data_IF_556648974744
#
_entry.id   IF_556648974744
#
_cell.length_a   1.000
_cell.length_b   1.000
_cell.length_c   1.000
_cell.angle_alpha   90.00
_cell.angle_beta   90.00
_cell.angle_gamma   90.00
#
_symmetry.space_group_name_H-M   'P 1'
#
loop_
_entity.id
_entity.type
_entity.pdbx_description
1 polymer ?
#
# COMPACT_ATOMS: atom_id res chain seq x y z
N UNK A 1 -55.69 -17.15 -53.84
CA UNK A 1 -54.35 -18.18 -54.75
C UNK A 1 -52.91 -17.64 -54.35
N UNK A 2 -52.57 -19.17 -53.86
CA UNK A 2 -50.76 -19.76 -53.75
C UNK A 2 -49.61 -18.63 -53.52
N UNK A 3 -49.43 -19.10 -52.02
CA UNK A 3 -47.79 -19.46 -51.77
C UNK A 3 -46.55 -18.77 -52.10
N UNK A 4 -45.61 -18.11 -51.66
CA UNK A 4 -44.63 -18.72 -50.61
C UNK A 4 -43.56 -18.30 -50.03
N UNK A 5 -42.82 -18.39 -49.01
CA UNK A 5 -41.40 -18.53 -48.41
C UNK A 5 -41.29 -17.98 -47.47
N UNK A 6 -41.27 -18.40 -46.12
CA UNK A 6 -40.07 -18.62 -45.11
C UNK A 6 -38.66 -17.95 -45.09
N UNK A 7 -37.74 -17.61 -43.80
CA UNK A 7 -38.19 -18.43 -42.91
C UNK A 7 -37.59 -17.09 -41.93
N UNK A 8 -37.41 -17.35 -40.21
CA UNK A 8 -36.94 -17.59 -39.39
C UNK A 8 -36.07 -16.28 -38.45
N UNK A 9 -36.22 -16.28 -36.97
CA UNK A 9 -34.81 -15.78 -36.40
C UNK A 9 -34.78 -14.51 -35.62
N UNK A 10 -35.33 -14.67 -34.52
CA UNK A 10 -34.85 -14.10 -33.49
C UNK A 10 -34.02 -12.26 -33.06
N UNK A 11 -34.34 -12.18 -32.00
CA UNK A 11 -33.58 -10.68 -30.82
C UNK A 11 -32.39 -10.99 -31.02
N UNK A 12 -32.03 -9.71 -31.22
CA UNK A 12 -30.68 -8.97 -30.54
C UNK A 12 -30.68 -7.95 -29.82
N UNK A 13 -30.36 -7.32 -29.07
CA UNK A 13 -29.59 -5.97 -28.33
C UNK A 13 -28.34 -6.51 -27.40
N UNK A 14 -27.66 -5.80 -26.99
CA UNK A 14 -26.65 -5.20 -27.45
C UNK A 14 -25.23 -5.74 -26.86
N UNK A 15 -24.47 -5.18 -27.55
CA UNK A 15 -23.03 -5.29 -27.03
C UNK A 15 -22.23 -4.43 -27.51
N UNK A 16 -21.37 -3.83 -25.85
CA UNK A 16 -20.11 -3.02 -26.40
C UNK A 16 -18.79 -3.75 -26.61
N UNK A 17 -17.76 -2.65 -26.86
CA UNK A 17 -17.00 -3.67 -26.96
C UNK A 17 -15.67 -3.03 -25.95
N UNK A 18 -15.51 -3.69 -24.90
CA UNK A 18 -14.56 -3.84 -23.83
C UNK A 18 -13.10 -4.17 -24.79
N UNK A 19 -12.30 -3.27 -24.70
CA UNK A 19 -10.98 -3.93 -25.08
C UNK A 19 -10.15 -4.12 -24.47
N UNK A 20 -10.70 -5.39 -23.28
CA UNK A 20 -9.47 -6.35 -22.71
C UNK A 20 -7.90 -6.66 -23.12
N UNK A 21 -6.86 -5.99 -22.90
CA UNK A 21 -5.56 -6.07 -22.85
C UNK A 21 -5.18 -7.47 -22.17
N UNK A 22 -5.32 -8.68 -23.46
CA UNK A 22 -4.89 -9.89 -23.43
C UNK A 22 -3.45 -10.24 -23.66
N UNK A 23 -2.45 -10.07 -22.72
CA UNK A 23 -1.06 -10.27 -23.06
C UNK A 23 -1.09 -12.12 -23.23
N UNK A 24 -0.91 -11.89 -24.54
CA UNK A 24 -0.34 -13.29 -25.05
C UNK A 24 1.18 -14.04 -24.74
N UNK A 25 1.32 -15.07 -24.17
CA UNK A 25 2.02 -15.65 -24.28
C UNK A 25 3.19 -16.03 -24.85
N UNK A 26 4.46 -15.62 -24.57
CA UNK A 26 5.39 -16.01 -25.51
C UNK A 26 6.13 -17.48 -25.39
N UNK A 27 6.40 -18.23 -26.55
CA UNK A 27 6.82 -18.86 -26.48
C UNK A 27 8.53 -19.41 -26.11
N UNK A 28 9.04 -20.19 -25.78
CA UNK A 28 10.24 -21.05 -25.60
C UNK A 28 11.23 -20.80 -26.67
N UNK A 29 11.95 -20.27 -26.77
CA UNK A 29 13.25 -20.73 -27.48
C UNK A 29 14.55 -20.09 -26.74
N UNK A 30 15.37 -21.21 -26.38
CA UNK A 30 16.71 -20.85 -26.44
C UNK A 30 17.84 -20.41 -26.92
N UNK A 31 18.63 -19.51 -25.90
CA UNK A 31 19.71 -19.07 -26.85
C UNK A 31 20.77 -17.84 -26.36
N UNK A 32 21.79 -18.02 -25.77
CA UNK A 32 22.52 -16.87 -25.47
C UNK A 32 22.51 -15.44 -26.31
N UNK A 33 22.30 -14.23 -25.93
CA UNK A 33 22.81 -13.12 -26.24
C UNK A 33 22.60 -12.57 -25.16
N UNK A 34 23.34 -11.72 -24.24
CA UNK A 34 23.60 -11.00 -23.03
C UNK A 34 23.41 -9.30 -23.52
N UNK A 35 22.52 -8.94 -22.73
CA UNK A 35 22.87 -7.07 -22.64
C UNK A 35 22.35 -5.96 -23.34
N UNK A 36 21.59 -6.80 -24.52
CA UNK A 36 20.65 -5.58 -25.08
C UNK A 36 19.43 -5.98 -25.44
N UNK A 37 18.70 -5.39 -25.40
CA UNK A 37 17.09 -5.56 -25.24
C UNK A 37 15.88 -6.25 -24.50
N UNK A 38 16.15 -6.50 -23.35
CA UNK A 38 15.14 -5.92 -22.32
C UNK A 38 14.38 -4.32 -22.52
N UNK A 39 13.64 -5.06 -23.43
CA UNK A 39 12.41 -3.88 -23.66
C UNK A 39 11.68 -3.61 -22.87
N UNK A 40 12.12 -2.76 -21.66
CA UNK A 40 12.01 -2.86 -19.62
C UNK A 40 10.60 -2.81 -19.78
N UNK A 41 10.17 -4.03 -18.98
CA UNK A 41 8.58 -3.91 -19.31
C UNK A 41 8.48 -3.74 -17.80
N UNK A 42 7.16 -3.06 -17.88
CA UNK A 42 6.69 -1.42 -16.86
C UNK A 42 6.02 -2.41 -15.77
N UNK A 43 5.68 -3.91 -16.00
CA UNK A 43 4.82 -4.22 -14.75
C UNK A 43 5.62 -5.59 -14.90
N UNK A 44 5.70 -6.14 -12.89
CA UNK A 44 5.93 -7.82 -12.78
C UNK A 44 4.93 -8.24 -12.45
N UNK A 45 5.14 -9.94 -13.42
CA UNK A 45 4.03 -10.68 -12.57
C UNK A 45 4.28 -11.64 -11.46
N UNK A 46 3.66 -12.20 -10.42
CA UNK A 46 3.45 -13.10 -9.63
C UNK A 46 2.67 -14.07 -10.55
N UNK A 47 3.06 -15.56 -10.85
CA UNK A 47 2.04 -16.28 -11.12
C UNK A 47 2.18 -17.48 -10.45
N UNK A 48 1.36 -17.87 -9.43
CA UNK A 48 1.36 -18.75 -8.43
C UNK A 48 0.97 -20.32 -9.37
N UNK A 49 0.52 -20.00 -9.93
CA UNK A 49 -0.60 -21.11 -11.09
C UNK A 49 -1.88 -21.01 -10.31
N UNK A 50 -2.69 -22.22 -10.73
CA UNK A 50 -4.26 -22.27 -10.32
C UNK A 50 -4.91 -21.06 -10.51
N UNK A 51 -4.99 -20.45 -11.66
CA UNK A 51 -5.32 -18.71 -12.12
C UNK A 51 -5.32 -17.89 -10.82
N UNK A 52 -4.49 -17.78 -9.78
CA UNK A 52 -3.69 -16.84 -9.28
C UNK A 52 -2.95 -16.19 -9.26
N UNK A 53 -2.68 -15.05 -9.82
CA UNK A 53 -1.68 -14.21 -10.34
C UNK A 53 -2.07 -13.06 -9.15
N UNK A 54 -0.94 -11.80 -9.36
CA UNK A 54 -0.84 -10.46 -8.77
C UNK A 54 0.25 -10.06 -10.13
N UNK A 55 0.14 -8.53 -10.22
CA UNK A 55 0.18 -7.59 -11.51
C UNK A 55 0.64 -6.67 -11.10
N UNK A 56 1.93 -6.14 -10.88
CA UNK A 56 2.75 -4.69 -10.39
C UNK A 56 3.40 -4.29 -11.23
N UNK A 57 2.75 -2.65 -11.37
CA UNK A 57 3.27 -1.55 -11.84
C UNK A 57 4.57 -1.63 -11.33
N UNK A 58 5.53 -1.39 -12.21
CA UNK A 58 6.73 -0.70 -11.40
C UNK A 58 6.94 0.84 -11.40
N UNK A 59 6.03 1.99 -11.62
CA UNK A 59 5.59 2.93 -11.40
C UNK A 59 4.78 2.59 -10.12
N UNK A 60 5.17 3.33 -9.21
CA UNK A 60 4.38 2.97 -7.44
C UNK A 60 5.17 1.54 -6.83
N UNK A 61 5.55 0.82 -7.56
CA UNK A 61 5.23 -0.54 -7.51
C UNK A 61 3.94 -0.87 -6.81
N UNK A 62 3.22 -0.30 -7.89
CA UNK A 62 1.61 -0.67 -7.42
C UNK A 62 1.06 -2.08 -7.96
N UNK A 63 0.10 -2.48 -6.98
CA UNK A 63 -0.39 -3.60 -7.14
C UNK A 63 -1.48 -3.24 -8.07
N UNK A 64 -1.46 -3.68 -9.20
CA UNK A 64 -2.47 -3.39 -10.08
C UNK A 64 -3.71 -4.36 -10.52
N UNK A 65 -3.70 -5.67 -10.34
CA UNK A 65 -3.87 -6.39 -10.37
C UNK A 65 -3.78 -7.52 -9.30
N UNK A 66 -5.13 -8.30 -8.33
CA UNK A 66 -4.78 -9.65 -7.86
C UNK A 66 -6.24 -10.41 -8.34
N UNK A 67 -5.79 -11.54 -8.78
CA UNK A 67 -6.54 -12.51 -9.04
C UNK A 67 -6.57 -13.77 -8.03
N UNK A 68 -8.11 -14.37 -7.85
CA UNK A 68 -7.88 -15.62 -6.97
C UNK A 68 -9.05 -17.02 -7.43
N UNK A 69 -8.39 -17.52 -8.16
CA UNK A 69 -8.98 -18.28 -9.35
C UNK A 69 -10.22 -17.80 -10.31
N UNK A 70 -9.57 -16.78 -10.92
CA UNK A 70 -9.40 -16.21 -11.83
C UNK A 70 -10.85 -14.84 -11.54
N UNK A 71 -10.52 -14.23 -10.34
CA UNK A 71 -11.50 -13.12 -9.85
C UNK A 71 -10.66 -12.02 -9.03
N UNK A 72 -10.82 -10.99 -10.32
CA UNK A 72 -10.33 -10.18 -9.40
C UNK A 72 -10.60 -9.70 -8.35
N UNK A 73 -9.78 -9.10 -7.15
CA UNK A 73 -9.96 -8.80 -5.92
C UNK A 73 -9.92 -7.26 -5.94
N UNK A 74 -9.18 -6.59 -6.50
CA UNK A 74 -8.88 -5.19 -6.85
C UNK A 74 -9.65 -4.32 -7.48
N UNK A 75 -9.96 -3.20 -7.49
CA UNK A 75 -10.76 -1.92 -7.61
C UNK A 75 -9.34 -1.02 -8.75
N UNK A 76 -9.77 -1.55 -10.29
CA UNK A 76 -9.09 0.12 -10.97
C UNK A 76 -9.72 0.72 -11.71
N UNK A 77 -9.60 1.71 -12.08
CA UNK A 77 -10.78 2.83 -12.68
C UNK A 77 -10.14 2.56 -14.22
N UNK A 78 -11.71 2.06 -14.81
CA UNK A 78 -11.57 2.21 -16.55
C UNK A 78 -10.85 3.23 -17.12
N UNK A 79 -10.45 4.21 -16.40
CA UNK A 79 -10.32 5.68 -16.86
C UNK A 79 -8.54 6.14 -16.53
N UNK A 80 -8.30 4.79 -15.21
CA UNK A 80 -6.40 4.87 -14.90
C UNK A 80 -5.75 5.43 -15.75
N UNK A 81 -4.95 5.49 -15.91
CA UNK A 81 -3.33 6.35 -16.57
C UNK A 81 -2.24 5.25 -16.23
N UNK A 82 -1.70 4.84 -17.25
CA UNK A 82 -0.64 4.03 -17.16
C UNK A 82 0.98 4.80 -17.72
N UNK A 83 0.74 6.06 -17.93
CA UNK A 83 1.91 7.04 -18.94
C UNK A 83 3.04 7.25 -17.43
N UNK A 84 3.27 6.74 -16.88
CA UNK A 84 4.69 6.43 -15.58
C UNK A 84 4.70 7.97 -15.24
N UNK A 85 3.58 9.18 -15.15
CA UNK A 85 3.63 10.03 -14.76
C UNK A 85 2.94 10.50 -13.44
N UNK A 86 1.59 10.02 -13.45
CA UNK A 86 1.22 9.95 -12.23
C UNK A 86 0.40 9.02 -11.51
N UNK A 87 -0.09 8.98 -10.29
CA UNK A 87 -0.47 7.67 -9.43
C UNK A 87 -1.75 7.22 -10.20
N UNK A 88 -1.26 5.69 -10.18
CA UNK A 88 -2.56 5.02 -10.28
C UNK A 88 -3.61 4.94 -9.69
N UNK A 89 -5.01 5.63 -10.77
CA UNK A 89 -6.24 5.18 -10.36
C UNK A 89 -6.84 3.90 -9.45
N UNK A 90 -6.31 2.80 -8.72
CA UNK A 90 -6.94 1.83 -8.11
C UNK A 90 -5.67 0.64 -7.47
N UNK A 91 -5.93 -0.45 -7.23
CA UNK A 91 -4.82 -0.94 -6.89
C UNK A 91 -4.77 -0.81 -5.51
N UNK A 92 -3.31 -0.71 -5.34
CA UNK A 92 -2.68 -0.61 -4.19
C UNK A 92 -1.76 0.74 -4.29
N UNK A 93 -1.62 1.85 -4.26
CA UNK A 93 -1.16 2.69 -4.26
C UNK A 93 -0.15 2.63 -2.89
N UNK A 94 1.11 3.09 -3.03
CA UNK A 94 2.26 3.61 -2.10
C UNK A 94 1.73 4.37 -1.45
N UNK A 95 1.33 5.01 -0.36
CA UNK A 95 1.71 6.29 0.22
C UNK A 95 3.09 6.21 1.12
N UNK A 96 3.86 7.11 0.98
CA UNK A 96 5.12 7.62 1.95
C UNK A 96 5.47 8.85 0.83
N UNK A 97 6.37 9.70 1.64
CA UNK A 97 6.16 9.73 3.34
C UNK A 97 5.61 10.75 3.70
N UNK A 98 4.12 11.25 2.95
CA UNK A 98 3.22 11.94 3.68
C UNK A 98 2.16 11.72 3.28
N UNK A 99 1.17 11.60 4.16
CA UNK A 99 -0.51 11.07 3.54
C UNK A 99 -1.44 12.51 3.79
N UNK A 100 -2.17 12.23 3.02
CA UNK A 100 -3.07 13.42 2.49
C UNK A 100 -2.49 15.02 1.57
N UNK A 101 -2.85 15.89 2.02
CA UNK A 101 -2.15 17.24 0.87
C UNK A 101 -0.90 17.68 1.81
N UNK A 102 0.28 18.15 0.78
CA UNK A 102 1.43 18.30 0.95
C UNK A 102 1.95 19.42 0.40
N UNK A 103 2.76 20.45 1.21
CA UNK A 103 2.98 22.03 0.26
C UNK A 103 4.25 21.56 -0.37
N UNK A 104 4.93 20.69 -0.28
CA UNK A 104 6.65 20.88 -0.77
C UNK A 104 6.24 19.80 -1.42
N UNK A 105 5.29 19.07 -2.38
CA UNK A 105 5.51 17.69 -3.12
C UNK A 105 3.97 17.32 -3.46
N UNK A 106 3.75 16.44 -4.06
CA UNK A 106 2.10 15.68 -4.85
C UNK A 106 1.50 15.06 -3.57
N UNK A 107 0.61 15.26 -3.52
CA UNK A 107 -0.59 15.20 -2.26
C UNK A 107 -0.28 13.65 -2.33
N UNK A 108 -0.20 12.73 -0.92
CA UNK A 108 -0.11 11.29 -0.73
C UNK A 108 1.57 11.18 -1.02
N UNK A 109 2.29 12.01 -1.12
CA UNK A 109 4.09 11.52 -1.39
C UNK A 109 4.35 11.05 -2.57
N UNK A 110 5.41 10.52 -2.70
CA UNK A 110 6.30 10.71 -3.88
C UNK A 110 6.08 8.96 -4.51
N UNK A 111 6.34 7.89 -3.45
CA UNK A 111 6.50 6.66 -3.46
C UNK A 111 5.63 6.11 -4.93
N UNK A 112 4.32 6.45 -4.26
CA UNK A 112 3.85 5.93 -5.92
C UNK A 112 3.54 6.88 -7.17
N UNK A 113 4.36 7.71 -7.46
CA UNK A 113 4.65 8.62 -8.70
C UNK A 113 6.19 8.19 -8.87
N UNK A 114 6.77 7.53 -8.42
CA UNK A 114 8.13 7.18 -8.65
C UNK A 114 8.65 5.44 -9.42
N UNK A 115 9.25 5.24 -10.34
CA UNK A 115 9.88 3.69 -11.15
C UNK A 115 10.52 3.79 -9.53
N UNK A 116 10.13 2.07 -9.02
CA UNK A 116 10.77 1.22 -8.14
C UNK A 116 11.85 0.17 -8.83
N UNK A 117 12.92 0.07 -8.10
CA UNK A 117 13.55 -1.15 -8.90
C UNK A 117 12.78 -2.39 -8.49
N UNK A 118 13.19 -3.60 -8.84
CA UNK A 118 13.39 -4.92 -8.92
C UNK A 118 14.36 -5.85 -8.05
N UNK A 119 14.31 -5.64 -7.00
CA UNK A 119 16.04 -5.98 -6.02
C UNK A 119 15.83 -7.70 -5.85
N UNK A 120 14.69 -8.63 -6.09
CA UNK A 120 14.52 -9.57 -5.74
C UNK A 120 13.17 -10.05 -7.43
N UNK A 121 13.49 -10.48 -8.34
CA UNK A 121 12.57 -11.06 -9.64
C UNK A 121 11.67 -11.91 -9.04
N UNK A 122 10.43 -12.33 -9.41
CA UNK A 122 9.78 -13.11 -8.99
C UNK A 122 10.62 -14.55 -8.76
N UNK A 123 10.15 -15.46 -7.62
CA UNK A 123 10.80 -16.67 -7.46
C UNK A 123 9.75 -17.15 -6.80
N UNK A 124 9.70 -18.91 -7.06
CA UNK A 124 8.69 -19.74 -6.80
C UNK A 124 9.37 -20.51 -5.69
N UNK A 125 8.48 -20.21 -4.26
CA UNK A 125 9.38 -20.85 -3.23
C UNK A 125 8.93 -22.21 -3.44
N UNK A 126 9.51 -23.47 -2.46
CA UNK A 126 8.99 -24.66 -2.32
C UNK A 126 7.67 -24.96 -1.85
N UNK A 127 7.26 -24.01 -0.98
CA UNK A 127 5.71 -23.99 -1.01
C UNK A 127 4.59 -23.77 -1.89
N UNK A 128 5.33 -23.53 -2.98
CA UNK A 128 4.48 -23.28 -4.61
C UNK A 128 4.12 -21.65 -4.41
N UNK A 129 4.43 -21.00 -3.14
CA UNK A 129 4.19 -19.52 -3.32
C UNK A 129 5.32 -18.18 -4.22
N UNK A 130 5.01 -17.49 -4.24
CA UNK A 130 5.79 -17.02 -5.38
C UNK A 130 5.78 -15.60 -4.55
N UNK A 131 7.41 -14.97 -4.74
CA UNK A 131 7.95 -13.61 -4.27
C UNK A 131 8.51 -12.85 -5.24
N UNK A 132 8.79 -11.66 -5.26
CA UNK A 132 9.40 -10.54 -5.12
C UNK A 132 9.54 -9.54 -4.09
N UNK A 133 10.45 -8.83 -4.03
CA UNK A 133 10.93 -7.76 -3.75
C UNK A 133 11.27 -6.74 -4.58
N UNK A 134 10.93 -5.36 -3.83
CA UNK A 134 10.97 -3.93 -5.25
C UNK A 134 11.71 -3.12 -3.51
N UNK A 135 12.14 -2.21 -4.07
CA UNK A 135 13.11 -0.71 -3.52
C UNK A 135 13.17 0.55 -4.13
N UNK A 136 12.96 1.94 -3.47
CA UNK A 136 13.88 2.59 -3.86
C UNK A 136 14.40 3.06 -2.86
N UNK A 137 15.46 3.93 -3.01
CA UNK A 137 16.42 4.89 -2.31
C UNK A 137 16.27 6.22 -2.94
N UNK A 138 16.56 7.15 -1.46
CA UNK A 138 17.04 8.61 -2.13
C UNK A 138 17.32 8.91 -3.48
N UNK A 139 16.98 10.05 -4.08
CA UNK A 139 17.41 10.39 -5.28
C UNK A 139 17.50 12.17 -5.42
N UNK A 140 18.12 12.66 -6.26
CA UNK A 140 17.42 14.42 -6.52
C UNK A 140 16.32 14.73 -6.11
N UNK A 141 14.85 13.71 -6.91
CA UNK A 141 13.72 14.30 -7.51
C UNK A 141 13.02 14.36 -6.03
N UNK A 142 13.42 13.31 -4.89
CA UNK A 142 12.75 12.90 -4.16
C UNK A 142 13.29 14.02 -2.67
N UNK A 143 14.97 14.43 -2.73
CA UNK A 143 15.51 14.95 -2.12
C UNK A 143 14.96 16.88 -2.25
N UNK A 144 14.62 17.03 -3.34
CA UNK A 144 13.99 17.96 -3.56
C UNK A 144 12.55 18.60 -2.85
N UNK A 145 11.92 17.25 -2.83
CA UNK A 145 10.77 17.99 -2.05
C UNK A 145 11.12 17.19 -0.23
N UNK A 146 11.67 16.06 0.29
CA UNK A 146 12.05 15.62 1.19
C UNK A 146 13.63 14.91 1.43
N UNK A 147 14.58 16.57 2.04
CA UNK A 147 15.96 15.93 1.98
C UNK A 147 16.67 15.21 3.20
N UNK A 148 15.86 14.03 3.17
CA UNK A 148 16.77 12.68 3.96
C UNK A 148 17.16 11.58 3.20
N UNK A 149 18.11 11.02 2.97
CA UNK A 149 18.85 10.28 2.60
C UNK A 149 17.59 8.76 3.34
N UNK A 150 17.24 7.77 2.46
CA UNK A 150 16.43 7.27 2.64
C UNK A 150 16.42 6.06 2.33
N UNK A 151 16.09 4.19 2.56
CA UNK A 151 15.69 3.18 1.90
C UNK A 151 14.07 3.12 2.01
N UNK A 152 13.42 2.35 1.36
CA UNK A 152 12.33 1.46 1.11
C UNK A 152 12.59 0.32 0.66
N UNK A 153 12.06 -0.71 1.25
CA UNK A 153 11.77 -2.09 0.62
C UNK A 153 10.66 -2.54 0.74
N UNK A 154 9.80 -3.11 -0.30
CA UNK A 154 8.61 -3.80 -0.27
C UNK A 154 8.63 -5.18 -0.70
N UNK A 155 8.47 -6.36 0.16
CA UNK A 155 8.31 -7.72 -0.41
C UNK A 155 6.91 -8.02 -0.37
N UNK A 156 6.41 -8.75 -1.58
CA UNK A 156 5.31 -9.56 -1.53
C UNK A 156 5.19 -10.87 -2.10
N UNK A 157 4.25 -11.43 -1.57
CA UNK A 157 4.30 -13.01 -1.16
C UNK A 157 3.06 -13.01 -2.00
N UNK A 158 2.55 -13.91 -3.07
CA UNK A 158 1.28 -14.27 -3.35
C UNK A 158 0.85 -15.54 -3.13
N UNK A 159 0.58 -16.12 -2.42
CA UNK A 159 0.02 -17.41 -1.91
C UNK A 159 -1.10 -17.46 -2.15
N UNK A 160 -1.95 -19.11 -2.35
CA UNK A 160 -3.51 -19.50 -3.02
C UNK A 160 -3.75 -18.47 -2.82
N UNK A 161 -4.37 -17.86 -1.82
CA UNK A 161 -5.87 -16.80 -1.85
C UNK A 161 -5.58 -15.77 -0.55
N UNK A 162 -3.89 -15.53 -0.65
CA UNK A 162 -3.55 -14.53 0.54
C UNK A 162 -2.61 -13.71 -0.89
N UNK A 163 -2.88 -12.39 -0.27
CA UNK A 163 -1.34 -11.70 -1.10
C UNK A 163 -0.68 -11.02 0.42
N UNK A 164 0.97 -11.26 0.59
CA UNK A 164 1.30 -10.46 1.79
C UNK A 164 2.19 -9.39 1.89
N UNK A 165 2.38 -8.36 2.27
CA UNK A 165 3.16 -7.07 2.18
C UNK A 165 3.86 -6.96 3.44
N UNK A 166 5.19 -7.08 3.37
CA UNK A 166 5.71 -6.43 3.87
C UNK A 166 6.58 -5.21 3.59
N UNK A 167 7.07 -4.39 4.87
CA UNK A 167 7.77 -3.12 4.12
C UNK A 167 8.64 -3.14 5.17
N UNK A 168 9.88 -2.53 4.75
CA UNK A 168 11.02 -2.00 5.45
C UNK A 168 11.00 -0.11 5.03
N UNK A 169 11.51 0.51 6.55
CA UNK A 169 11.81 2.20 6.13
C UNK A 169 13.30 2.43 6.92
N UNK A 170 13.65 2.09 6.32
CA UNK A 170 15.30 2.35 6.96
C UNK A 170 15.66 3.74 6.88
N UNK A 171 16.20 3.94 8.10
CA UNK A 171 16.97 5.74 8.20
C UNK A 171 19.04 5.36 7.79
N UNK A 172 19.15 5.29 6.97
CA UNK A 172 21.07 5.32 6.83
C UNK A 172 21.50 6.40 7.33
N UNK A 173 20.70 7.64 7.88
CA UNK A 173 21.56 8.75 8.25
C UNK A 173 22.21 8.21 9.01
N UNK A 174 23.12 8.92 9.29
CA UNK A 174 24.01 8.92 10.96
C UNK A 174 23.60 9.86 12.16
N UNK A 175 23.09 11.25 11.46
CA UNK A 175 22.73 12.00 12.65
C UNK A 175 21.18 12.71 12.48
N UNK A 176 21.01 12.81 11.44
CA UNK A 176 19.37 13.30 11.28
C UNK A 176 18.28 11.85 11.26
N UNK A 177 17.60 12.39 12.06
CA UNK A 177 16.29 11.89 12.58
C UNK A 177 15.17 12.29 11.33
N UNK A 178 14.07 11.44 10.85
CA UNK A 178 13.49 11.72 10.18
C UNK A 178 11.87 11.40 10.32
N UNK A 179 11.19 12.04 10.02
CA UNK A 179 9.26 11.65 10.20
C UNK A 179 8.69 11.37 9.06
N UNK A 180 7.52 10.17 8.88
CA UNK A 180 6.79 10.24 7.71
C UNK A 180 5.43 9.21 7.92
N UNK A 181 5.00 9.49 7.13
CA UNK A 181 3.50 8.50 7.51
C UNK A 181 3.57 7.72 5.70
N UNK A 182 3.06 6.59 6.54
CA UNK A 182 3.23 5.17 5.78
C UNK A 182 1.59 4.37 5.47
N UNK A 183 0.94 4.39 4.05
CA UNK A 183 -0.02 3.92 3.91
C UNK A 183 -0.48 3.42 2.52
N UNK A 184 -0.81 1.77 2.63
CA UNK A 184 -1.64 1.41 1.44
C UNK A 184 -2.52 1.40 1.14
N UNK A 185 -3.05 2.24 0.07
CA UNK A 185 -4.26 2.78 -0.97
C UNK A 185 -5.26 2.27 -1.18
N UNK A 186 -5.30 0.52 -0.41
CA UNK A 186 -6.43 -0.39 -1.19
C UNK A 186 -7.52 -0.15 -1.54
N UNK A 187 -7.49 -0.33 -2.82
CA UNK A 187 -9.10 -0.14 -3.52
C UNK A 187 -9.59 -1.44 -3.85
N UNK A 188 -10.48 -2.17 -3.13
CA UNK A 188 -11.20 -3.07 -3.03
C UNK A 188 -12.15 -3.03 -3.91
N UNK A 189 -12.34 -4.39 -4.96
CA UNK A 189 -13.69 -4.15 -5.98
C UNK A 189 -14.83 -4.87 -5.61
N UNK A 190 -15.71 -4.73 -5.38
CA UNK A 190 -17.45 -4.70 -4.58
C UNK A 190 -17.98 -5.03 -5.76
N UNK A 191 -19.20 -5.62 -5.84
CA UNK A 191 -20.38 -5.42 -6.84
C UNK A 191 -21.14 -4.12 -6.21
N UNK A 192 -20.93 -3.38 -4.94
CA UNK A 192 -21.83 -1.90 -4.27
C UNK A 192 -21.41 -2.15 -3.16
N UNK A 193 -20.96 -0.62 -2.96
CA UNK A 193 -20.30 -0.56 -1.97
C UNK A 193 -21.38 -0.54 -0.84
N UNK A 194 -22.70 0.06 -1.13
CA UNK A 194 -23.67 0.38 -0.50
C UNK A 194 -23.91 -0.65 0.67
N UNK A 195 -23.80 -2.23 0.02
CA UNK A 195 -23.72 -3.33 1.06
C UNK A 195 -22.98 -4.03 1.34
N UNK A 196 -21.58 -3.26 1.72
CA UNK A 196 -20.55 -3.52 2.25
C UNK A 196 -20.78 -3.42 3.49
N UNK A 197 -19.92 -4.50 4.55
CA UNK A 197 -19.94 -4.16 5.98
C UNK A 197 -18.47 -4.10 6.55
N UNK A 198 -17.91 -3.49 7.26
CA UNK A 198 -16.29 -3.62 7.60
C UNK A 198 -16.80 -3.32 9.14
N UNK A 199 -15.99 -4.57 9.77
CA UNK A 199 -15.66 -5.30 11.32
C UNK A 199 -14.72 -3.89 11.31
N UNK A 200 -14.86 -4.17 13.24
CA UNK A 200 -13.61 -4.16 14.10
C UNK A 200 -13.15 -2.31 14.02
N UNK A 201 -14.50 -2.11 13.83
CA UNK A 201 -13.98 -0.25 13.89
C UNK A 201 -14.92 0.07 15.23
N UNK A 202 -15.63 -0.59 15.78
CA UNK A 202 -16.41 -0.51 17.11
C UNK A 202 -15.62 0.12 18.28
N UNK A 203 -16.27 1.44 18.70
CA UNK A 203 -15.17 2.03 19.48
C UNK A 203 -14.17 3.04 19.13
N UNK A 204 -13.89 2.64 18.04
CA UNK A 204 -12.90 3.74 17.58
C UNK A 204 -13.07 5.18 17.37
N UNK A 205 -11.78 6.05 17.38
CA UNK A 205 -11.80 7.48 17.55
C UNK A 205 -11.86 7.54 15.79
N UNK A 206 -12.63 8.51 15.11
CA UNK A 206 -12.07 8.78 13.53
C UNK A 206 -11.84 10.34 13.45
N UNK A 207 -11.42 10.48 12.90
CA UNK A 207 -11.27 11.71 11.92
C UNK A 207 -12.22 12.05 10.80
N UNK A 208 -13.75 12.35 10.53
CA UNK A 208 -14.13 12.56 9.28
C UNK A 208 -13.79 14.08 8.33
N UNK A 209 -12.93 13.62 6.96
CA UNK A 209 -12.63 15.02 6.20
C UNK A 209 -13.61 15.23 5.42
N UNK A 210 -14.80 14.49 5.56
CA UNK A 210 -15.65 14.99 5.11
C UNK A 210 -16.63 16.29 5.73
N UNK A 211 -16.16 16.27 6.76
CA UNK A 211 -16.79 17.05 7.98
C UNK A 211 -15.62 18.43 8.95
N UNK A 212 -15.09 18.89 7.73
CA UNK A 212 -14.26 19.78 8.26
C UNK A 212 -12.77 19.07 9.29
N UNK A 213 -12.58 17.61 9.05
CA UNK A 213 -11.71 17.14 9.96
C UNK A 213 -12.00 16.93 11.32
N UNK A 214 -13.63 16.90 11.51
CA UNK A 214 -14.37 16.89 13.23
C UNK A 214 -14.34 15.36 13.04
N UNK A 215 -14.01 14.88 14.83
CA UNK A 215 -13.72 13.99 15.18
C UNK A 215 -14.99 13.10 16.03
N UNK A 216 -15.01 11.86 15.76
CA UNK A 216 -16.04 11.08 16.05
C UNK A 216 -15.69 9.43 17.03
N UNK A 217 -16.70 8.84 17.25
CA UNK A 217 -16.60 7.47 17.91
C UNK A 217 -17.72 6.87 16.85
N UNK A 218 -16.97 6.12 17.09
CA UNK A 218 -17.77 4.92 15.91
C UNK A 218 -18.78 3.55 17.16
N UNK A 219 -20.19 3.92 16.86
CA UNK A 219 -21.16 3.34 17.80
C UNK A 219 -21.23 2.22 16.96
N UNK A 220 -21.21 2.01 15.92
CA UNK A 220 -21.55 0.80 15.19
C UNK A 220 -20.52 0.21 15.20
N UNK A 221 -21.38 -1.47 15.20
CA UNK A 221 -20.61 -2.69 15.47
C UNK A 221 -19.98 -2.74 14.13
N UNK A 222 -20.51 -2.39 12.99
CA UNK A 222 -20.22 -2.60 11.40
C UNK A 222 -20.59 -1.39 10.87
N UNK A 223 -19.04 -0.72 10.14
CA UNK A 223 -19.38 0.28 9.37
C UNK A 223 -19.78 0.02 7.40
N UNK A 224 -20.63 0.73 7.23
CA UNK A 224 -21.56 1.05 5.89
C UNK A 224 -21.04 2.25 5.51
N UNK A 225 -20.85 2.46 4.27
CA UNK A 225 -20.69 3.93 3.33
C UNK A 225 -22.04 3.51 2.48
N UNK A 226 -22.69 4.93 2.34
CA UNK A 226 -23.66 5.51 2.16
C UNK A 226 -23.50 6.75 1.68
N UNK A 227 -22.66 7.54 1.68
CA UNK A 227 -22.12 8.42 1.09
C UNK A 227 -21.13 9.00 1.07
N UNK A 228 -20.17 10.44 0.32
CA UNK A 228 -18.48 10.67 0.32
C UNK A 228 -18.59 10.41 2.18
N UNK A 229 -18.04 10.04 1.88
CA UNK A 229 -16.90 8.81 3.27
C UNK A 229 -15.41 8.70 2.68
N UNK A 230 -14.79 9.65 3.86
CA UNK A 230 -12.76 9.86 4.00
C UNK A 230 -12.88 9.94 5.62
N UNK A 231 -12.77 8.74 5.97
CA UNK A 231 -12.59 8.45 7.67
C UNK A 231 -11.30 7.97 7.97
N UNK A 232 -10.22 8.33 8.81
CA UNK A 232 -8.84 8.02 9.85
C UNK A 232 -9.57 7.68 10.78
N UNK A 233 -9.68 6.24 10.38
CA UNK A 233 -9.93 5.42 12.06
C UNK A 233 -8.32 5.69 12.78
N UNK A 234 -8.72 5.44 13.90
CA UNK A 234 -7.47 5.48 14.80
C UNK A 234 -7.31 4.66 15.96
N UNK A 235 -5.82 3.90 15.78
CA UNK A 235 -5.25 2.59 16.78
C UNK A 235 -6.68 1.72 16.95
N UNK A 236 -6.92 1.50 16.05
CA UNK A 236 -7.58 -0.01 14.99
C UNK A 236 -7.49 -1.30 15.60
N UNK A 237 -8.14 -1.75 15.53
CA UNK A 237 -8.01 -3.50 15.66
C UNK A 237 -6.74 -4.15 14.45
N UNK A 238 -6.18 -4.80 14.57
CA UNK A 238 -5.00 -5.27 13.43
C UNK A 238 -5.88 -5.80 12.32
N UNK A 239 -7.02 -6.42 12.71
CA UNK A 239 -8.14 -6.97 11.43
C UNK A 239 -9.33 -6.39 11.31
N UNK A 240 -9.59 -6.63 9.85
CA UNK A 240 -10.92 -6.19 9.58
C UNK A 240 -11.63 -7.17 8.53
N UNK A 241 -12.89 -7.23 8.43
CA UNK A 241 -13.77 -8.12 7.24
C UNK A 241 -14.16 -7.21 6.83
N UNK A 242 -14.31 -7.08 5.29
CA UNK A 242 -14.75 -6.59 4.57
C UNK A 242 -15.83 -7.66 3.82
N UNK A 243 -17.06 -7.38 4.35
CA UNK A 243 -18.49 -8.51 3.23
C UNK A 243 -18.60 -7.72 1.79
N UNK A 244 -19.69 -8.67 1.41
CA UNK A 244 -19.39 -8.16 -0.18
C UNK A 244 -18.38 -7.82 -0.90
N UNK A 245 -17.37 -8.30 -1.01
CA UNK A 245 -16.27 -8.25 -2.13
C UNK A 245 -15.96 -9.61 -3.05
N UNK A 246 -16.13 -9.01 -4.01
CA UNK A 246 -16.15 -10.13 -5.40
C UNK A 246 -17.22 -11.11 -4.95
N UNK A 247 -18.17 -10.96 -5.82
CA UNK A 247 -19.16 -11.99 -6.04
C UNK A 247 -20.26 -12.74 -4.17
N UNK A 248 -19.89 -11.35 -3.44
CA UNK A 248 -20.21 -11.88 -2.18
C UNK A 248 -19.73 -11.99 -1.42
N UNK A 249 -18.67 -13.07 -1.29
CA UNK A 249 -17.51 -13.14 -0.69
C UNK A 249 -17.03 -12.24 1.07
N UNK A 250 -16.04 -12.61 1.30
CA UNK A 250 -15.70 -11.86 2.65
C UNK A 250 -14.15 -11.60 2.19
N UNK A 251 -13.65 -9.85 2.36
CA UNK A 251 -11.78 -9.73 2.44
C UNK A 251 -11.36 -9.94 4.04
N UNK A 252 -10.52 -10.41 4.82
CA UNK A 252 -9.87 -10.84 5.44
C UNK A 252 -8.55 -9.69 5.33
N UNK A 253 -8.49 -8.48 5.90
CA UNK A 253 -7.03 -7.41 5.85
C UNK A 253 -6.64 -7.80 7.80
N UNK A 254 -5.81 -8.12 7.89
CA UNK A 254 -4.51 -8.42 8.55
C UNK A 254 -3.32 -6.99 8.84
N UNK A 255 -3.40 -6.20 9.63
CA UNK A 255 -2.37 -5.38 9.72
C UNK A 255 -1.29 -5.42 10.95
N UNK A 256 0.11 -5.13 10.58
CA UNK A 256 0.70 -5.16 12.01
C UNK A 256 1.79 -3.92 11.92
N UNK A 257 1.93 -2.94 12.55
CA UNK A 257 2.58 -1.90 12.96
C UNK A 257 1.72 -0.90 11.94
N UNK A 258 0.49 -1.26 11.62
CA UNK A 258 -0.25 -0.03 11.30
C UNK A 258 -1.28 0.50 12.14
N UNK A 259 -1.23 1.32 12.82
CA UNK A 259 -1.87 1.46 13.97
C UNK A 259 -3.80 2.21 13.42
N UNK A 260 -3.73 2.91 11.87
CA UNK A 260 -4.43 3.16 11.44
C UNK A 260 -5.15 2.52 10.32
N UNK A 261 -7.04 2.89 9.93
CA UNK A 261 -7.04 2.51 9.13
C UNK A 261 -8.33 3.68 8.46
N UNK A 262 -8.42 3.82 7.15
CA UNK A 262 -8.41 4.68 6.58
C UNK A 262 -9.54 3.75 5.54
N UNK A 263 -11.18 4.62 5.86
CA UNK A 263 -11.85 4.16 4.79
C UNK A 263 -12.32 5.15 3.53
N UNK A 264 -12.22 5.12 2.56
CA UNK A 264 -12.51 5.96 1.57
C UNK A 264 -13.84 5.93 0.27
N UNK A 265 -14.63 6.68 0.12
CA UNK A 265 -15.14 5.95 -1.10
C UNK A 265 -15.60 7.40 -1.75
N UNK A 266 -15.31 7.76 -3.16
CA UNK A 266 -15.71 9.53 -3.28
C UNK A 266 -17.04 9.78 -3.25
N UNK A 267 -18.27 8.87 -3.73
CA UNK A 267 -19.07 8.83 -4.09
C UNK A 267 -19.77 9.26 -5.59
N UNK A 268 -20.82 10.00 -5.86
CA UNK A 268 -21.21 10.46 -7.38
C UNK A 268 -20.62 11.70 -7.36
N UNK A 269 -20.67 13.24 -6.27
CA UNK A 269 -20.17 14.36 -7.18
C UNK A 269 -18.51 14.08 -7.35
N UNK A 270 -17.81 13.81 -5.81
CA UNK A 270 -16.56 13.83 -5.80
C UNK A 270 -15.88 12.53 -7.17
N UNK A 271 -16.43 11.16 -7.80
CA UNK A 271 -15.90 10.44 -8.35
C UNK A 271 -15.48 11.40 -10.24
N UNK A 272 -16.69 12.44 -10.17
CA UNK A 272 -17.38 13.18 -11.29
C UNK A 272 -15.63 14.33 -11.22
N UNK A 273 -15.27 14.75 -10.10
CA UNK A 273 -14.36 15.43 -9.92
C UNK A 273 -12.51 15.16 -10.33
N UNK A 274 -12.42 13.81 -10.47
CA UNK A 274 -11.68 12.85 -10.20
C UNK A 274 -11.36 12.69 -12.04
N UNK A 275 -10.42 13.17 -12.80
CA UNK A 275 -10.46 13.05 -14.13
C UNK A 275 -10.01 11.84 -14.30
N UNK A 276 -9.19 10.90 -13.81
CA UNK A 276 -8.24 9.23 -14.00
C UNK A 276 -9.92 8.65 -13.37
N UNK A 277 -11.27 8.63 -13.19
CA UNK A 277 -12.07 7.88 -12.15
C UNK A 277 -12.92 8.05 -13.00
N UNK A 278 -13.46 6.74 -13.19
CA UNK A 278 -15.00 6.68 -13.74
C UNK A 278 -16.14 7.22 -12.78
N UNK A 279 -17.06 8.04 -13.40
CA UNK A 279 -18.56 8.75 -12.61
C UNK A 279 -19.03 7.56 -11.80
N UNK A 280 -19.52 6.63 -12.65
CA UNK A 280 -20.30 5.37 -12.68
C UNK A 280 -19.84 4.02 -11.78
N UNK A 281 -18.21 4.44 -11.08
CA UNK A 281 -17.46 3.44 -10.48
C UNK A 281 -17.21 3.86 -9.07
N UNK A 282 -17.82 4.63 -8.22
CA UNK A 282 -17.69 4.84 -6.95
C UNK A 282 -18.60 3.40 -6.78
N UNK A 283 -20.01 3.20 -7.01
CA UNK A 283 -20.51 1.88 -6.27
C UNK A 283 -19.60 0.72 -6.22
N UNK A 284 -18.46 0.55 -7.46
CA UNK A 284 -18.12 -0.90 -7.58
C UNK A 284 -16.69 -1.05 -6.50
N UNK A 285 -16.42 0.04 -5.50
CA UNK A 285 -14.84 -0.24 -4.97
C UNK A 285 -15.40 0.88 -3.37
N UNK A 286 -14.76 0.21 -2.93
CA UNK A 286 -14.66 0.78 -1.41
C UNK A 286 -12.94 0.52 -0.96
N UNK A 287 -12.06 1.75 -0.56
CA UNK A 287 -11.24 1.80 0.29
C UNK A 287 -10.80 1.69 1.70
N UNK A 288 -10.22 0.20 1.94
CA UNK A 288 -9.98 -0.01 3.27
C UNK A 288 -8.36 -0.17 3.54
N UNK A 289 -7.81 1.42 3.81
CA UNK A 289 -6.44 1.55 3.82
C UNK A 289 -5.68 0.91 5.43
N UNK A 290 -4.63 -0.05 5.30
CA UNK A 290 -4.00 -0.06 6.01
C UNK A 290 -2.75 1.24 6.44
N UNK A 291 -2.77 1.60 7.47
CA UNK A 291 -1.77 2.74 7.48
C UNK A 291 -1.10 3.44 9.19
N UNK A 292 -0.26 4.34 9.02
CA UNK A 292 0.20 4.96 10.09
C UNK A 292 0.36 6.65 9.74
N UNK A 293 -0.91 7.11 9.73
CA UNK A 293 -1.25 8.43 9.30
C UNK A 293 -1.98 9.58 10.08
N UNK A 294 -2.41 8.77 10.54
CA UNK A 294 -3.10 10.10 12.12
C UNK A 294 -2.07 10.68 13.20
N UNK A 295 -0.71 9.96 13.26
CA UNK A 295 0.32 10.23 14.00
C UNK A 295 1.76 10.46 12.63
N UNK A 296 2.59 10.98 12.14
CA UNK A 296 3.88 10.50 12.03
C UNK A 296 4.58 9.57 12.43
N UNK A 297 5.73 8.24 11.70
CA UNK A 297 6.38 7.73 12.21
C UNK A 297 7.67 8.57 12.60
N UNK A 298 8.19 8.35 14.09
CA UNK A 298 9.87 9.26 14.06
C UNK A 298 10.74 7.73 13.90
N UNK A 299 11.40 7.77 12.80
CA UNK A 299 12.96 7.40 12.63
C UNK A 299 14.25 7.87 12.78
N UNK A 300 14.78 7.20 14.01
CA UNK A 300 16.12 7.38 14.26
C UNK A 300 17.34 7.56 13.65
N UNK A 301 18.34 8.05 13.36
CA UNK A 301 19.81 7.45 12.90
C UNK A 301 20.21 5.78 12.93
N UNK A 302 20.17 5.91 11.92
CA UNK A 302 20.41 4.07 12.00
C UNK A 302 19.75 3.09 11.99
N UNK A 303 18.68 3.41 11.89
CA UNK A 303 17.38 2.93 12.43
C UNK A 303 16.18 2.08 11.39
N UNK A 304 15.61 0.62 11.54
CA UNK A 304 14.60 0.76 10.73
C UNK A 304 13.10 0.82 11.02
N UNK A 305 12.24 0.77 10.44
CA UNK A 305 10.63 0.69 10.70
C UNK A 305 10.22 -0.80 9.66
N UNK A 306 9.54 -0.98 10.35
CA UNK A 306 8.71 -2.39 9.71
C UNK A 306 7.21 -2.68 9.75
N UNK A 307 6.42 -2.63 8.89
CA UNK A 307 5.16 -2.96 9.03
C UNK A 307 4.58 -4.32 7.76
N UNK A 308 3.12 -4.75 7.93
CA UNK A 308 3.01 -5.74 7.03
C UNK A 308 1.33 -5.36 6.94
N UNK A 309 0.53 -5.86 5.91
CA UNK A 309 -0.25 -6.40 5.58
C UNK A 309 -0.53 -7.56 4.51
N UNK A 310 -1.71 -8.33 4.79
CA UNK A 310 -2.18 -9.69 4.63
C UNK A 310 -3.40 -9.49 4.52
N UNK A 311 -3.42 -9.57 2.88
CA UNK A 311 -4.96 -9.59 2.30
C UNK A 311 -5.78 -10.97 2.05
N UNK A 312 -6.48 -11.38 2.28
CA UNK A 312 -7.11 -13.31 2.19
C UNK A 312 -8.47 -13.28 1.64
N UNK A 313 -8.55 -13.10 0.57
CA UNK A 313 -9.89 -13.63 -0.04
C UNK A 313 -10.52 -14.57 0.05
N UNK A 314 -12.29 -14.38 -0.11
CA UNK A 314 -12.86 -15.57 0.20
C UNK A 314 -13.03 -16.28 1.60
N UNK A 315 -12.51 -15.98 2.52
CA UNK A 315 -12.71 -16.15 3.94
C UNK A 315 -14.56 -16.79 4.18
N UNK A 316 -14.26 -17.92 4.79
CA UNK A 316 -15.67 -18.78 5.14
C UNK A 316 -16.85 -17.78 6.33
N UNK A 317 -17.74 -17.95 6.28
CA UNK A 317 -18.20 -17.36 7.72
C UNK A 317 -17.99 -18.30 8.59
N UNK A 318 -17.25 -19.18 8.79
CA UNK A 318 -17.07 -19.94 10.20
C UNK A 318 -15.51 -19.85 10.61
N UNK A 319 -14.94 -18.91 10.54
CA UNK A 319 -13.40 -18.55 10.37
C UNK A 319 -13.73 -16.90 11.35
N UNK A 320 -14.83 -16.42 11.43
CA UNK A 320 -14.43 -15.22 12.47
C UNK A 320 -14.60 -15.75 13.62
N UNK A 321 -13.60 -15.50 15.07
CA UNK A 321 -14.45 -15.75 16.01
C UNK A 321 -15.34 -14.96 16.78
N UNK A 322 -16.63 -15.55 16.67
CA UNK A 322 -17.32 -15.39 17.73
C UNK A 322 -17.17 -14.67 19.05
N UNK A 323 -17.30 -13.65 19.20
CA UNK A 323 -16.83 -12.86 20.54
C UNK A 323 -18.35 -13.49 21.76
N UNK A 324 -18.02 -14.55 22.14
CA UNK A 324 -18.66 -14.61 23.42
C UNK A 324 -18.46 -13.89 24.37
N UNK A 325 -18.54 -12.66 24.69
CA UNK A 325 -18.70 -12.24 25.85
C UNK A 325 -19.31 -12.68 27.38
N UNK A 326 -18.53 -13.98 27.94
CA UNK A 326 -19.58 -14.49 28.85
C UNK A 326 -18.97 -13.63 29.90
N UNK A 327 -20.57 -13.02 30.71
CA UNK A 327 -20.21 -12.66 31.97
C UNK A 327 -20.61 -13.11 32.82
N UNK A 328 -19.64 -13.13 34.00
CA UNK A 328 -19.21 -13.68 35.00
C UNK A 328 -19.76 -13.30 35.96
N UNK A 329 -21.18 -13.99 36.28
CA UNK A 329 -21.17 -14.15 37.90
C UNK A 329 -20.72 -15.26 38.71
N UNK A 330 -20.00 -14.63 40.04
CA UNK A 330 -19.81 -15.47 41.53
C UNK A 330 -19.93 -16.54 41.27
N UNK A 331 -18.43 -16.90 41.60
CA UNK A 331 -18.31 -18.14 42.60
C UNK A 331 -16.70 -18.37 43.55
N UNK A 332 -16.94 -18.03 44.68
CA UNK A 332 -16.07 -17.53 45.70
C UNK A 332 -15.10 -19.06 45.65
N UNK A 333 -13.45 -19.01 45.96
CA UNK A 333 -12.68 -19.57 45.84
C UNK A 333 -12.64 -21.19 47.38
N UNK A 334 -12.13 -22.34 46.66
CA UNK A 334 -11.68 -22.63 47.13
C UNK A 334 -10.22 -23.37 47.00
N UNK A 335 -9.40 -23.89 47.78
CA UNK A 335 -8.05 -24.04 47.79
C UNK A 335 -7.76 -25.22 46.88
N UNK A 336 -6.79 -25.54 46.06
CA UNK A 336 -6.28 -26.62 45.67
C UNK A 336 -5.02 -26.19 44.57
N UNK A 337 -4.08 -26.59 45.16
CA UNK A 337 -2.78 -26.56 44.19
C UNK A 337 -2.68 -27.54 43.04
N UNK A 338 -2.48 -26.86 41.90
CA UNK A 338 -2.00 -27.87 40.78
C UNK A 338 -0.89 -26.75 39.97
N UNK A 339 0.16 -27.47 39.14
CA UNK A 339 0.64 -26.58 38.48
C UNK A 339 0.45 -26.40 36.81
N UNK A 340 0.97 -25.29 36.45
CA UNK A 340 0.93 -24.94 35.26
C UNK A 340 1.14 -25.53 33.82
N UNK A 341 0.61 -26.21 33.63
CA UNK A 341 0.66 -26.67 31.77
C UNK A 341 -0.08 -25.57 30.74
N UNK A 342 0.84 -25.55 30.44
CA UNK A 342 0.89 -24.05 29.08
C UNK A 342 0.17 -24.98 27.94
N UNK A 343 -0.60 -24.18 27.22
CA UNK A 343 -1.14 -24.38 25.91
C UNK A 343 -0.18 -23.46 24.85
N UNK A 344 0.48 -23.85 23.91
CA UNK A 344 1.06 -23.11 23.35
C UNK A 344 0.13 -22.99 21.93
N UNK A 345 0.34 -21.52 21.20
CA UNK A 345 -0.18 -20.89 20.17
C UNK A 345 0.47 -19.65 19.93
N UNK A 346 1.47 -19.38 19.95
CA UNK A 346 2.32 -18.19 19.65
C UNK A 346 2.24 -18.32 17.98
N UNK A 347 2.24 -17.25 16.90
CA UNK A 347 2.62 -16.86 16.02
C UNK A 347 4.08 -16.37 16.27
N UNK A 348 5.08 -16.66 16.67
CA UNK A 348 6.19 -16.02 17.06
C UNK A 348 6.81 -14.89 15.60
N UNK A 349 6.77 -13.95 15.83
CA UNK A 349 7.64 -13.19 14.92
C UNK A 349 8.56 -12.85 15.30
N UNK A 350 9.81 -12.57 14.65
CA UNK A 350 11.32 -12.86 15.39
C UNK A 350 11.56 -11.01 15.91
N UNK A 351 12.01 -10.88 17.23
CA UNK A 351 12.13 -10.11 17.74
C UNK A 351 13.31 -8.58 17.26
N UNK A 352 13.69 -9.25 15.60
CA UNK A 352 15.55 -8.63 14.93
C UNK A 352 14.52 -8.83 13.43
N UNK A 353 15.02 -7.28 12.60
CA UNK A 353 14.61 -6.99 11.46
C UNK A 353 15.56 -8.03 10.29
N UNK A 354 14.64 -8.94 9.47
CA UNK A 354 14.95 -9.78 8.84
C UNK A 354 15.94 -9.59 7.68
N UNK A 355 16.98 -10.54 7.63
CA UNK A 355 18.36 -9.79 6.70
C UNK A 355 18.15 -9.10 5.19
N UNK A 356 17.26 -9.23 4.97
CA UNK A 356 17.00 -8.40 3.46
C UNK A 356 16.69 -6.48 3.91
N UNK A 357 16.56 -6.28 5.22
CA UNK A 357 16.50 -5.13 5.46
C UNK A 357 17.94 -4.47 5.61
N UNK A 358 18.81 -5.11 5.64
CA UNK A 358 20.22 -4.40 5.79
C UNK A 358 20.96 -5.09 4.55
N UNK A 359 21.07 -3.94 3.68
CA UNK A 359 22.27 -3.83 3.11
C UNK A 359 23.91 -4.35 3.48
N UNK A 360 24.66 -5.14 2.99
CA UNK A 360 26.13 -5.19 3.38
C UNK A 360 26.94 -4.16 2.20
N UNK A 361 26.98 -3.28 3.04
CA UNK A 361 27.54 -1.64 2.53
C UNK A 361 29.15 -2.92 1.62
N UNK A 362 29.64 -2.25 0.78
CA UNK A 362 30.82 -2.57 0.03
C UNK A 362 32.22 -3.08 1.07
N UNK A 363 32.38 -4.28 1.01
CA UNK A 363 33.78 -4.43 2.28
C UNK A 363 34.70 -3.00 1.93
N UNK A 364 34.83 -2.23 2.70
CA UNK A 364 35.96 -1.37 2.26
C UNK A 364 37.54 -2.46 2.77
N UNK A 365 38.02 -2.79 1.89
CA UNK A 365 39.46 -3.45 1.69
C UNK A 365 40.32 -2.77 2.95
N UNK A 366 40.89 -3.07 3.67
CA UNK A 366 41.83 -2.46 4.81
C UNK A 366 43.19 -2.12 3.98
N UNK A 367 43.39 -0.66 4.04
CA UNK A 367 44.46 -0.24 3.90
C UNK A 367 45.34 -0.26 5.37
N UNK A 368 46.78 -0.97 4.95
CA UNK A 368 47.25 -0.71 6.19
C UNK A 368 47.89 0.49 6.27
N UNK A 369 48.57 1.02 7.56
CA UNK A 369 48.90 1.83 8.02
C UNK A 369 50.30 2.31 7.87
N UNK A 370 50.92 3.45 6.89
CA UNK A 370 52.49 3.87 6.86
C UNK A 370 52.70 4.95 7.28
N UNK A 371 52.93 4.76 8.51
CA UNK A 371 53.96 5.89 9.48
C UNK A 371 54.60 6.92 8.70
N UNK A 372 54.24 8.19 8.41
CA UNK A 372 55.95 9.46 8.57
C UNK A 372 55.22 10.65 8.73
N UNK A 373 56.13 11.08 9.71
CA UNK A 373 56.03 12.26 10.22
C UNK A 373 55.68 13.70 9.43
N UNK A 374 55.73 14.52 10.28
CA UNK A 374 55.65 16.37 9.97
C UNK A 374 55.03 16.76 9.11
N UNK A 375 54.55 17.96 9.10
CA UNK A 375 55.02 19.90 10.19
C UNK A 375 53.33 20.00 10.11
N UNK A 376 53.63 20.65 11.43
CA UNK A 376 52.59 21.74 11.40
C UNK A 376 52.86 23.01 10.46
N UNK A 377 52.06 23.22 10.40
CA UNK A 377 51.72 24.81 9.81
C UNK A 377 50.63 25.94 9.99
N UNK A 378 50.84 27.10 10.69
CA UNK A 378 49.27 27.34 10.96
C UNK A 378 48.95 28.14 9.90
N UNK A 379 47.29 28.31 9.58
CA UNK A 379 47.06 29.59 8.44
C UNK A 379 45.95 29.80 9.52
N UNK A 380 46.39 31.49 9.10
CA UNK A 380 45.28 32.62 9.34
C UNK A 380 43.50 32.64 9.34
N UNK A 381 43.16 32.69 9.98
CA UNK A 381 41.53 33.20 9.97
C UNK A 381 41.67 34.92 8.87
N UNK A 382 41.08 35.32 8.50
CA UNK A 382 40.09 36.39 8.59
C UNK A 382 38.71 36.49 8.48
N UNK A 383 37.80 36.98 10.02
CA UNK A 383 37.27 37.31 10.10
C UNK A 383 36.55 38.76 9.43
N UNK A 384 35.77 39.20 8.66
CA UNK A 384 35.10 40.60 8.76
C UNK A 384 33.45 40.71 8.83
N UNK A 385 32.92 41.65 9.48
CA UNK A 385 31.95 42.07 8.93
C UNK A 385 31.30 43.11 8.63
N UNK A 386 30.19 43.77 8.73
CA UNK A 386 29.37 44.50 7.68
C UNK A 386 28.48 44.51 6.42
N UNK A 387 27.44 44.33 6.49
CA UNK A 387 26.46 45.35 6.85
C UNK A 387 25.99 46.54 5.70
N UNK A 388 24.85 45.84 4.96
CA UNK A 388 23.27 46.89 4.82
C UNK A 388 22.11 46.25 4.15
N UNK A 389 21.34 46.72 4.38
CA UNK A 389 19.86 46.59 4.14
C UNK A 389 20.02 47.50 2.72
N UNK A 390 18.83 46.24 1.75
CA UNK A 390 17.97 46.80 0.48
C UNK A 390 16.79 46.63 0.85
N UNK A 391 15.43 47.36 1.29
CA UNK A 391 14.39 46.96 1.44
C UNK A 391 13.70 46.82 -0.41
N UNK A 392 12.96 45.83 -0.36
CA UNK A 392 12.04 45.70 -1.35
C UNK A 392 10.90 44.76 -1.41
N UNK A 393 9.41 45.53 -1.23
CA UNK A 393 8.71 44.88 -0.90
C UNK A 393 7.97 44.33 -2.59
N UNK A 394 7.11 43.19 -2.17
CA UNK A 394 6.09 43.19 -3.25
C UNK A 394 5.15 41.97 -2.80
N UNK A 395 3.93 43.09 -2.91
CA UNK A 395 2.92 42.32 -2.99
C UNK A 395 2.23 42.07 -4.75
N UNK A 396 1.41 41.14 -4.11
CA UNK A 396 -0.02 40.79 -5.15
C UNK A 396 0.17 40.20 -6.45
N UNK A 397 -0.22 39.02 -6.81
CA UNK A 397 -1.34 38.82 -7.25
C UNK A 397 -2.10 37.60 -6.68
N UNK A 398 -3.00 37.63 -6.13
CA UNK A 398 -3.98 36.21 -6.17
C UNK A 398 -4.37 36.21 -7.76
N UNK A 399 -4.48 34.60 -8.20
CA UNK A 399 -5.38 34.99 -8.91
C UNK A 399 -6.12 33.41 -9.44
N UNK A 400 -7.54 32.72 -8.98
CA UNK A 400 -8.16 31.74 -9.12
C UNK A 400 -7.55 30.79 -10.47
N UNK A 401 -7.83 29.74 -10.43
CA UNK A 401 -8.79 28.81 -11.56
C UNK A 401 -8.13 27.10 -10.97
#
# INVERSE_FOLDING_TARGET
MRRAGELDGTRYSPDQHQQVLVVHQIPQSGGVICDIMAAATSVVVLDRGNNTTCTINLHGATVVSWRVNNQEQLFVSKQAVFDGKKAIRGGIPFVFPQFGAWSFGPGHGFARIIRWNVEKSPERLPSGDVEAIFSIMDNEFTRSMWNYPFRLTYRLILREKELHFNIGVYNPSKEHTFSFNLLLHTYFKVPDVRRCQITGLHGCTFIDKTRDNQIFQEGLDVVTVREWTDRIYQNTQPEHIITNVVSGRKMRVQKYNFPDTVIWNPWQEKARDIPDFGDDEFPNMICVESGHVSSPVILLPGTAFEASQILQGGVSSSQVPSNNVVTSDHFLPASGTLSPARPRATVGWPASPPNWLYVQSPMQTPTTPNHHHHHHHHHHHPSHHYANCITQSCSICSLNL
#
